data_IF_891416218725
#
_entry.id   IF_891416218725
#
_cell.length_a   1.000
_cell.length_b   1.000
_cell.length_c   1.000
_cell.angle_alpha   90.00
_cell.angle_beta   90.00
_cell.angle_gamma   90.00
#
_symmetry.space_group_name_H-M   'P 1'
#
loop_
_entity.id
_entity.type
_entity.pdbx_description
1 polymer ?
#
# COMPACT_ATOMS: atom_id res chain seq x y z
N UNK A 1 23.25 -28.16 -32.64
CA UNK A 1 24.29 -28.29 -31.22
C UNK A 1 25.44 -27.71 -31.59
N UNK A 2 26.38 -26.83 -30.93
CA UNK A 2 27.19 -25.55 -31.11
C UNK A 2 28.45 -26.74 -30.86
N UNK A 3 29.32 -26.67 -31.39
CA UNK A 3 30.56 -27.61 -31.24
C UNK A 3 31.50 -27.68 -30.24
N UNK A 4 31.90 -28.96 -29.95
CA UNK A 4 32.61 -28.50 -27.83
C UNK A 4 31.35 -28.51 -26.90
N UNK A 5 30.42 -28.47 -27.36
CA UNK A 5 28.83 -28.19 -26.05
C UNK A 5 28.47 -29.73 -25.76
N UNK A 6 27.81 -30.29 -25.42
CA UNK A 6 27.44 -31.74 -24.91
C UNK A 6 26.27 -31.39 -23.78
N UNK A 7 24.99 -31.70 -24.05
CA UNK A 7 24.05 -31.75 -23.39
C UNK A 7 23.73 -33.40 -23.01
N UNK A 8 23.60 -33.81 -21.88
CA UNK A 8 22.96 -35.03 -20.97
C UNK A 8 21.44 -34.64 -20.93
N UNK A 9 20.86 -35.26 -21.12
CA UNK A 9 19.55 -35.28 -20.54
C UNK A 9 18.85 -37.02 -20.17
N UNK A 10 18.17 -37.16 -19.18
CA UNK A 10 17.59 -38.07 -18.26
C UNK A 10 15.80 -37.94 -18.41
N UNK A 11 15.55 -39.01 -18.84
CA UNK A 11 13.99 -39.55 -18.77
C UNK A 11 13.92 -40.88 -18.58
N UNK A 12 12.69 -40.75 -17.68
CA UNK A 12 11.93 -42.17 -17.10
C UNK A 12 10.48 -42.27 -18.44
N UNK A 13 10.50 -41.49 -19.34
CA UNK A 13 9.13 -40.89 -19.51
C UNK A 13 9.41 -41.63 -21.35
N UNK A 14 10.65 -40.77 -21.50
CA UNK A 14 10.99 -41.40 -23.07
C UNK A 14 12.08 -42.18 -23.33
N UNK A 15 11.40 -43.58 -23.91
CA UNK A 15 12.28 -44.85 -23.86
C UNK A 15 12.65 -45.10 -25.12
N UNK A 16 12.86 -44.19 -25.90
CA UNK A 16 12.75 -44.47 -27.59
C UNK A 16 13.99 -43.02 -27.81
N UNK A 17 14.47 -43.33 -28.84
CA UNK A 17 15.29 -41.45 -29.49
C UNK A 17 14.66 -41.13 -30.79
N UNK A 18 13.10 -41.22 -30.62
CA UNK A 18 12.46 -40.34 -31.21
C UNK A 18 13.30 -39.00 -31.64
N UNK A 19 13.00 -38.10 -32.52
CA UNK A 19 13.31 -36.75 -33.13
C UNK A 19 12.62 -36.20 -34.28
N UNK A 20 12.14 -35.14 -33.62
CA UNK A 20 11.22 -34.25 -34.24
C UNK A 20 11.74 -33.59 -35.89
N UNK A 21 11.29 -34.03 -36.93
CA UNK A 21 11.72 -33.73 -38.55
C UNK A 21 11.32 -31.68 -38.37
N UNK A 22 10.35 -31.67 -37.88
CA UNK A 22 9.69 -30.47 -37.82
C UNK A 22 10.73 -29.05 -37.13
N UNK A 23 10.75 -29.68 -36.21
CA UNK A 23 12.02 -28.76 -35.36
C UNK A 23 13.19 -29.03 -35.15
N UNK A 24 14.00 -28.70 -36.26
CA UNK A 24 15.53 -29.26 -36.87
C UNK A 24 15.98 -30.36 -35.91
N UNK A 25 15.18 -31.57 -36.43
CA UNK A 25 15.52 -33.29 -35.83
C UNK A 25 16.07 -32.86 -34.49
N UNK A 26 15.73 -32.40 -33.11
CA UNK A 26 15.72 -32.31 -32.16
C UNK A 26 14.91 -33.36 -31.45
N UNK A 27 15.84 -34.31 -31.01
CA UNK A 27 15.22 -35.41 -30.08
C UNK A 27 14.21 -34.85 -29.13
N UNK A 28 12.87 -35.30 -28.66
CA UNK A 28 11.44 -35.24 -28.75
C UNK A 28 12.04 -35.13 -26.72
N UNK A 29 13.02 -35.74 -26.13
CA UNK A 29 13.34 -35.15 -24.70
C UNK A 29 13.85 -34.20 -24.74
N UNK A 30 14.77 -33.49 -25.83
CA UNK A 30 14.93 -32.19 -25.57
C UNK A 30 13.95 -31.32 -25.93
N UNK A 31 13.12 -31.29 -26.52
CA UNK A 31 11.74 -30.56 -26.58
C UNK A 31 10.38 -30.26 -25.81
N UNK A 32 10.59 -31.96 -24.90
CA UNK A 32 9.32 -31.52 -23.75
C UNK A 32 10.51 -31.31 -22.43
N UNK A 33 12.02 -30.89 -22.74
CA UNK A 33 12.59 -30.75 -21.60
C UNK A 33 12.26 -28.78 -21.24
N UNK A 34 12.71 -28.57 -22.69
CA UNK A 34 12.46 -27.55 -23.26
C UNK A 34 11.41 -26.33 -22.99
N UNK A 35 9.91 -27.39 -23.02
CA UNK A 35 8.34 -26.92 -22.57
C UNK A 35 8.67 -26.67 -21.13
N UNK A 36 8.90 -27.67 -20.71
CA UNK A 36 8.87 -27.83 -19.27
C UNK A 36 9.72 -26.98 -17.69
N UNK A 37 11.08 -27.25 -18.51
CA UNK A 37 11.83 -26.35 -17.46
C UNK A 37 11.97 -25.05 -17.21
N UNK A 38 11.27 -24.46 -18.13
CA UNK A 38 10.68 -22.72 -17.46
C UNK A 38 9.94 -22.53 -16.28
N UNK A 39 9.36 -23.76 -15.50
CA UNK A 39 8.16 -23.09 -15.22
C UNK A 39 8.93 -22.72 -13.62
N UNK A 40 9.84 -23.37 -13.33
CA UNK A 40 10.26 -22.24 -11.92
C UNK A 40 10.71 -20.73 -12.33
N UNK A 41 11.47 -20.48 -12.94
CA UNK A 41 11.99 -19.79 -13.79
C UNK A 41 10.80 -18.02 -14.25
N UNK A 42 9.61 -18.85 -14.74
CA UNK A 42 8.35 -18.12 -14.98
C UNK A 42 7.62 -17.86 -13.63
N UNK A 43 7.72 -18.22 -12.19
CA UNK A 43 7.40 -18.05 -11.32
C UNK A 43 8.18 -17.06 -10.53
N UNK A 44 9.56 -17.27 -10.50
CA UNK A 44 11.08 -16.12 -10.13
C UNK A 44 10.59 -14.91 -10.01
N UNK A 45 10.42 -14.57 -11.75
CA UNK A 45 10.49 -12.87 -12.58
C UNK A 45 9.64 -12.24 -11.63
N UNK A 46 8.10 -12.83 -11.71
CA UNK A 46 6.76 -12.71 -11.22
C UNK A 46 7.34 -12.24 -9.85
N UNK A 47 7.66 -12.75 -8.88
CA UNK A 47 7.53 -13.16 -7.24
C UNK A 47 8.84 -11.76 -7.22
N UNK A 48 9.94 -11.40 -7.93
CA UNK A 48 10.50 -10.27 -7.79
C UNK A 48 10.00 -8.81 -8.03
N UNK A 49 9.19 -9.04 -9.01
CA UNK A 49 8.49 -7.44 -9.30
C UNK A 49 7.62 -7.00 -8.39
N UNK A 50 7.24 -7.83 -7.45
CA UNK A 50 6.02 -7.13 -6.20
C UNK A 50 6.87 -7.81 -4.89
N UNK A 51 7.79 -7.63 -5.06
CA UNK A 51 8.71 -8.76 -3.45
C UNK A 51 7.93 -7.28 -2.37
N UNK A 52 8.13 -7.65 -0.97
CA UNK A 52 7.85 -7.51 0.19
C UNK A 52 9.36 -7.48 0.52
N UNK A 53 10.01 -8.07 0.23
CA UNK A 53 11.20 -8.27 0.94
C UNK A 53 12.22 -6.98 1.27
N UNK A 54 12.87 -6.95 2.64
CA UNK A 54 13.20 -5.54 2.77
C UNK A 54 14.81 -5.59 3.40
N UNK A 55 16.02 -4.66 3.56
CA UNK A 55 16.98 -5.17 3.64
C UNK A 55 17.18 -5.30 5.38
N UNK A 56 17.43 -6.45 5.73
CA UNK A 56 17.04 -6.81 7.53
C UNK A 56 18.23 -7.85 7.53
N UNK A 57 18.49 -7.60 8.79
CA UNK A 57 19.92 -8.43 9.41
C UNK A 57 19.03 -9.88 10.32
N UNK A 58 17.97 -10.12 9.71
CA UNK A 58 17.74 -11.74 10.62
C UNK A 58 17.12 -12.16 9.39
N UNK A 59 18.18 -13.51 9.93
CA UNK A 59 17.63 -14.61 8.55
C UNK A 59 16.51 -15.29 8.08
N UNK A 60 15.68 -14.79 9.58
CA UNK A 60 14.23 -15.79 9.21
C UNK A 60 13.58 -15.21 8.84
N UNK A 61 13.49 -13.78 8.67
CA UNK A 61 12.99 -12.57 8.04
C UNK A 61 12.61 -12.89 6.60
N UNK A 62 14.25 -12.92 5.84
CA UNK A 62 13.88 -13.11 4.62
C UNK A 62 13.21 -14.81 4.55
N UNK A 63 13.09 -15.34 4.89
CA UNK A 63 12.42 -16.64 4.79
C UNK A 63 10.59 -16.54 4.44
N UNK A 64 10.45 -15.40 5.64
CA UNK A 64 8.74 -15.26 5.64
C UNK A 64 8.19 -14.36 4.76
N UNK A 65 9.39 -13.26 4.26
CA UNK A 65 8.66 -12.26 3.29
C UNK A 65 9.28 -12.92 1.33
N UNK A 66 9.71 -14.10 1.92
CA UNK A 66 9.63 -14.81 0.36
C UNK A 66 8.38 -15.96 0.59
N UNK A 67 8.33 -16.69 1.72
CA UNK A 67 6.92 -16.82 1.54
C UNK A 67 5.51 -16.01 1.51
N UNK A 68 5.32 -14.77 2.09
CA UNK A 68 4.70 -14.29 1.45
C UNK A 68 4.50 -13.24 0.40
N UNK A 69 5.69 -13.27 -1.16
CA UNK A 69 5.83 -13.09 -2.09
C UNK A 69 5.22 -14.33 -2.54
N UNK A 70 5.50 -15.47 -2.31
CA UNK A 70 4.79 -16.63 -3.04
C UNK A 70 3.29 -16.82 -3.33
N UNK A 71 2.70 -16.68 -1.37
CA UNK A 71 1.41 -16.58 -0.91
C UNK A 71 0.65 -15.57 -1.89
N UNK A 72 1.15 -14.69 -1.94
CA UNK A 72 0.87 -13.46 -2.73
C UNK A 72 0.52 -13.82 -4.50
N UNK A 73 1.36 -14.28 -4.82
CA UNK A 73 1.25 -15.13 -6.45
C UNK A 73 0.11 -15.80 -6.51
N UNK A 74 0.33 -17.50 -5.67
CA UNK A 74 -0.85 -18.51 -5.69
C UNK A 74 -1.88 -18.07 -5.35
N UNK A 75 -2.19 -17.15 -4.39
CA UNK A 75 -3.77 -16.71 -4.14
C UNK A 75 -3.95 -15.89 -5.22
N UNK A 76 -3.17 -14.72 -6.21
CA UNK A 76 -3.82 -14.19 -7.59
C UNK A 76 -3.87 -15.42 -8.72
N UNK A 77 -2.92 -16.72 -8.67
CA UNK A 77 -3.46 -17.90 -9.57
C UNK A 77 -4.80 -18.02 -9.21
N UNK A 78 -4.83 -18.27 -8.27
CA UNK A 78 -6.10 -18.81 -7.76
C UNK A 78 -7.61 -18.30 -8.14
N UNK A 79 -7.22 -17.04 -7.89
CA UNK A 79 -8.30 -15.85 -7.81
C UNK A 79 -8.46 -15.46 -9.53
N UNK A 80 -7.71 -15.71 -9.91
CA UNK A 80 -7.69 -15.34 -11.60
C UNK A 80 -8.16 -16.48 -12.33
N UNK A 81 -8.18 -17.98 -11.75
CA UNK A 81 -8.92 -19.40 -12.71
C UNK A 81 -10.21 -19.10 -12.13
N UNK A 82 -10.80 -18.37 -11.14
CA UNK A 82 -12.00 -18.21 -10.66
C UNK A 82 -12.83 -17.75 -11.02
N UNK A 83 -12.24 -16.48 -11.61
CA UNK A 83 -12.81 -15.08 -11.80
C UNK A 83 -12.35 -14.30 -13.35
N UNK A 84 -12.08 -15.34 -14.38
CA UNK A 84 -11.52 -14.63 -15.36
C UNK A 84 -11.04 -13.65 -15.84
N UNK A 85 -12.65 -12.91 -16.26
CA UNK A 85 -13.11 -11.60 -16.29
C UNK A 85 -12.95 -10.70 -15.30
N UNK A 86 -12.45 -10.58 -14.07
CA UNK A 86 -11.65 -10.18 -13.14
C UNK A 86 -10.75 -9.01 -14.03
N UNK A 87 -11.01 -7.65 -13.85
CA UNK A 87 -10.11 -6.52 -14.65
C UNK A 87 -9.68 -6.95 -15.84
N UNK A 88 -10.53 -7.71 -16.78
CA UNK A 88 -10.06 -8.54 -18.30
C UNK A 88 -9.12 -7.14 -18.68
N UNK A 89 -10.06 -6.08 -18.44
CA UNK A 89 -9.33 -4.97 -19.75
C UNK A 89 -8.13 -4.43 -19.30
N UNK A 90 -7.41 -4.56 -18.28
CA UNK A 90 -6.61 -4.30 -17.67
C UNK A 90 -5.45 -4.92 -17.86
N UNK A 91 -3.78 -4.34 -17.89
CA UNK A 91 -2.75 -4.78 -17.84
C UNK A 91 -2.37 -4.76 -16.74
N UNK A 92 -2.58 -4.09 -15.69
CA UNK A 92 -2.25 -4.44 -14.19
C UNK A 92 -2.85 -5.11 -13.40
N UNK A 93 -3.42 -5.93 -13.37
CA UNK A 93 -4.06 -7.17 -13.05
C UNK A 93 -3.53 -7.56 -11.41
N UNK A 94 -2.72 -7.88 -11.68
CA UNK A 94 -2.20 -8.34 -10.15
C UNK A 94 -1.35 -7.54 -9.32
N UNK A 95 -0.87 -6.10 -9.56
CA UNK A 95 -1.13 -4.89 -9.05
C UNK A 95 -2.17 -4.72 -8.37
N UNK A 96 -3.72 -4.95 -9.02
CA UNK A 96 -4.88 -4.21 -8.60
C UNK A 96 -5.01 -5.93 -7.59
N UNK A 97 -4.74 -6.85 -7.95
CA UNK A 97 -5.16 -7.82 -6.76
C UNK A 97 -4.45 -7.78 -5.10
N UNK A 98 -2.92 -7.51 -6.04
CA UNK A 98 -2.27 -7.20 -4.24
C UNK A 98 -3.03 -5.76 -3.57
N UNK A 99 -3.10 -5.07 -3.99
CA UNK A 99 -3.66 -3.44 -3.39
C UNK A 99 -5.19 -4.00 -2.89
N UNK A 100 -5.83 -4.55 -3.25
CA UNK A 100 -6.90 -5.13 -2.93
C UNK A 100 -7.45 -6.19 -1.69
N UNK A 101 -6.11 -6.87 -2.01
CA UNK A 101 -5.90 -8.13 -0.90
C UNK A 101 -5.39 -7.31 0.43
N UNK A 102 -4.38 -6.09 0.23
CA UNK A 102 -3.47 -5.39 1.61
C UNK A 102 -4.59 -4.81 1.85
N UNK A 103 -5.63 -4.23 1.06
CA UNK A 103 -6.52 -3.24 1.98
C UNK A 103 -7.69 -3.93 2.71
N UNK A 104 -8.06 -5.42 2.11
CA UNK A 104 -8.70 -6.21 2.74
C UNK A 104 -7.97 -6.91 4.35
N UNK A 105 -7.20 -6.96 4.40
CA UNK A 105 -6.14 -7.15 5.38
C UNK A 105 -6.30 -6.36 6.45
N UNK A 106 -6.35 -5.02 6.31
CA UNK A 106 -5.99 -4.06 6.93
C UNK A 106 -7.55 -3.71 7.53
N UNK A 107 -8.20 -3.56 6.90
CA UNK A 107 -9.47 -3.27 6.53
C UNK A 107 -10.19 -3.63 8.35
N UNK A 108 -9.86 -4.60 8.57
CA UNK A 108 -10.19 -5.41 9.91
C UNK A 108 -9.44 -4.58 11.13
N UNK A 109 -8.39 -4.73 11.18
CA UNK A 109 -7.50 -3.63 12.25
C UNK A 109 -8.07 -2.57 11.88
N UNK A 110 -8.63 -1.50 11.17
CA UNK A 110 -8.98 0.00 10.97
C UNK A 110 -10.18 0.02 11.36
N UNK A 111 -11.12 -1.04 10.79
CA UNK A 111 -12.44 -0.88 12.18
C UNK A 111 -12.53 -1.37 13.64
N UNK A 112 -10.83 -2.15 14.16
CA UNK A 112 -11.54 -2.10 15.27
C UNK A 112 -10.66 -0.88 16.20
N UNK A 113 -9.59 -0.26 15.42
CA UNK A 113 -9.22 1.14 15.75
C UNK A 113 -10.06 2.00 15.19
N UNK A 114 -11.56 2.05 14.92
CA UNK A 114 -12.38 3.03 14.43
C UNK A 114 -13.38 2.96 15.72
N UNK A 115 -13.83 2.16 16.29
CA UNK A 115 -14.60 1.57 17.34
C UNK A 115 -13.96 1.74 18.88
N UNK A 116 -12.40 2.18 18.76
CA UNK A 116 -11.85 2.32 19.38
C UNK A 116 -12.08 3.67 20.16
N UNK A 117 -11.92 4.51 21.51
CA UNK A 117 -12.25 5.02 22.50
C UNK A 117 -10.98 6.19 21.77
N UNK A 118 -11.71 7.95 21.47
CA UNK A 118 -11.08 8.87 20.33
C UNK A 118 -9.23 9.42 21.83
N UNK A 119 -9.34 8.67 23.03
CA UNK A 119 -8.67 9.55 23.57
C UNK A 119 -7.37 8.09 23.39
N UNK A 120 -7.79 7.12 22.78
CA UNK A 120 -6.54 6.14 22.57
C UNK A 120 -5.58 6.30 21.05
N UNK A 121 -6.33 7.36 20.04
CA UNK A 121 -5.38 7.06 19.03
C UNK A 121 -4.78 8.68 18.34
N UNK A 122 -3.67 8.97 18.27
CA UNK A 122 -3.08 10.08 17.60
C UNK A 122 -4.13 11.33 16.84
N UNK A 123 -4.16 12.37 16.83
CA UNK A 123 -5.05 12.76 15.87
C UNK A 123 -5.05 12.76 14.50
N UNK A 124 -3.31 12.57 13.99
CA UNK A 124 -2.55 12.00 12.23
C UNK A 124 -3.76 10.91 11.97
N UNK A 125 -3.69 9.76 13.06
CA UNK A 125 -4.10 8.69 12.73
C UNK A 125 -5.47 8.50 12.26
N UNK A 126 -6.19 8.80 13.30
CA UNK A 126 -7.72 8.82 13.63
C UNK A 126 -8.15 9.69 12.08
N UNK A 127 -7.52 10.77 11.54
CA UNK A 127 -7.64 11.70 10.33
C UNK A 127 -7.81 10.55 9.14
N UNK A 128 -6.46 9.85 9.12
CA UNK A 128 -6.39 8.81 8.14
C UNK A 128 -6.98 8.28 8.31
N UNK A 129 -7.40 7.51 8.69
CA UNK A 129 -8.62 6.43 9.27
C UNK A 129 -10.07 7.07 8.66
N UNK A 130 -10.38 7.64 9.18
CA UNK A 130 -11.44 8.56 8.36
C UNK A 130 -11.56 9.01 6.58
N UNK A 131 -10.35 9.65 6.41
CA UNK A 131 -10.29 9.57 4.77
C UNK A 131 -9.78 8.36 4.00
N UNK A 132 -9.61 7.49 5.10
CA UNK A 132 -9.61 6.09 4.23
C UNK A 132 -11.26 5.53 4.14
N UNK A 133 -12.28 6.51 4.30
CA UNK A 133 -13.81 5.36 4.03
C UNK A 133 -14.39 4.53 4.92
N UNK A 134 -13.37 4.44 6.02
CA UNK A 134 -14.06 3.33 7.41
C UNK A 134 -14.95 4.65 8.25
N UNK A 135 -16.16 4.46 8.09
CA UNK A 135 -17.11 5.73 8.85
C UNK A 135 -16.60 5.37 10.55
N UNK A 136 -16.12 6.15 10.87
CA UNK A 136 -15.99 5.91 12.20
C UNK A 136 -17.84 6.22 12.65
N UNK A 137 -18.13 5.47 13.73
CA UNK A 137 -19.16 5.41 14.21
C UNK A 137 -19.74 6.70 14.68
N UNK A 138 -19.69 8.21 14.38
CA UNK A 138 -19.71 9.72 14.89
C UNK A 138 -20.79 9.96 13.76
N UNK A 139 -22.17 9.10 13.73
CA UNK A 139 -23.30 9.68 13.27
C UNK A 139 -23.17 10.88 14.28
N UNK A 140 -23.40 12.18 13.39
CA UNK A 140 -24.17 13.48 13.94
C UNK A 140 -24.89 13.24 14.34
N UNK A 141 -25.00 12.66 15.97
CA UNK A 141 -26.22 13.31 16.59
C UNK A 141 -25.71 15.39 17.12
N UNK A 142 -27.02 15.38 15.82
CA UNK A 142 -27.38 16.84 16.50
C UNK A 142 -28.31 16.91 17.45
N UNK A 143 -27.55 17.10 18.34
CA UNK A 143 -27.80 17.25 19.99
C UNK A 143 -27.05 18.33 20.24
N UNK A 144 -28.17 19.67 20.47
CA UNK A 144 -27.75 20.93 20.82
C UNK A 144 -26.85 20.72 22.45
N UNK A 145 -24.96 20.65 22.17
CA UNK A 145 -24.65 20.82 23.54
C UNK A 145 -24.25 22.19 23.62
N UNK A 146 -24.80 22.71 24.95
CA UNK A 146 -23.80 23.93 25.28
C UNK A 146 -22.95 24.41 25.45
N UNK A 147 -22.35 24.80 24.53
CA UNK A 147 -20.72 24.39 24.49
C UNK A 147 -19.78 24.52 25.44
N UNK A 148 -19.40 24.03 26.28
CA UNK A 148 -18.36 23.97 27.06
C UNK A 148 -16.69 24.59 26.02
N UNK A 149 -16.44 25.60 26.59
CA UNK A 149 -15.57 26.36 25.86
C UNK A 149 -14.30 25.53 26.11
N UNK A 150 -13.76 24.24 25.16
CA UNK A 150 -12.83 23.70 24.85
C UNK A 150 -11.73 24.77 24.98
N UNK A 151 -11.12 24.81 25.71
CA UNK A 151 -9.60 25.89 25.03
C UNK A 151 -8.62 24.48 24.67
N UNK A 152 -7.93 25.22 23.68
CA UNK A 152 -6.61 24.38 22.64
C UNK A 152 -5.35 25.36 22.67
N UNK A 153 -4.41 24.51 22.61
CA UNK A 153 -2.97 25.16 22.53
C UNK A 153 -2.97 25.77 21.02
N UNK A 154 -2.41 27.30 21.21
CA UNK A 154 -2.25 27.88 20.36
C UNK A 154 -1.01 27.42 18.89
N UNK A 155 -1.53 27.08 17.72
CA UNK A 155 -0.74 26.57 16.49
C UNK A 155 0.50 26.76 16.35
N UNK A 156 0.47 28.54 16.93
CA UNK A 156 1.89 28.90 16.68
C UNK A 156 2.76 29.24 17.44
N UNK A 157 2.58 29.68 18.68
CA UNK A 157 3.12 29.68 20.47
C UNK A 157 3.91 28.40 19.75
N UNK A 158 5.20 28.32 20.08
CA UNK A 158 6.09 27.09 20.29
C UNK A 158 5.78 26.69 21.48
N UNK A 159 6.16 25.04 21.72
CA UNK A 159 5.55 24.72 23.08
C UNK A 159 6.19 24.58 24.39
N UNK A 160 7.18 25.70 24.57
CA UNK A 160 7.48 25.87 25.89
C UNK A 160 6.79 27.07 26.23
N UNK A 161 5.65 27.76 25.62
CA UNK A 161 4.94 28.87 25.98
C UNK A 161 2.81 28.03 26.63
N UNK A 162 2.83 27.11 25.65
CA UNK A 162 1.48 26.12 26.24
C UNK A 162 0.32 27.14 26.11
N UNK A 163 0.14 28.21 25.09
CA UNK A 163 -0.70 29.25 25.39
C UNK A 163 -2.23 28.81 24.95
N UNK A 164 -3.22 28.40 25.92
CA UNK A 164 -4.45 28.12 25.89
C UNK A 164 -5.62 29.41 25.23
N UNK A 165 -6.10 28.75 24.25
CA UNK A 165 -6.67 29.88 23.41
C UNK A 165 -8.26 29.52 23.31
N UNK A 166 -9.38 30.17 23.31
CA UNK A 166 -10.51 30.23 22.80
C UNK A 166 -11.15 30.48 21.43
N UNK A 167 -10.20 31.12 21.01
CA UNK A 167 -10.38 31.92 19.51
C UNK A 167 -9.83 30.84 18.73
N UNK A 168 -10.06 31.03 17.54
CA UNK A 168 -9.96 30.20 16.36
C UNK A 168 -9.81 31.28 14.94
N UNK A 169 -9.16 30.99 14.19
CA UNK A 169 -9.32 32.01 12.85
C UNK A 169 -10.22 31.44 11.59
N UNK A 170 -10.83 32.49 11.93
CA UNK A 170 -11.97 32.65 10.68
C UNK A 170 -12.02 31.92 9.73
N UNK A 171 -11.21 32.16 8.85
CA UNK A 171 -10.63 30.92 7.27
C UNK A 171 -10.44 29.87 7.85
N UNK A 172 -9.28 29.26 8.90
CA UNK A 172 -8.84 27.97 8.58
C UNK A 172 -9.38 27.18 9.58
N UNK A 173 -10.29 27.66 10.73
CA UNK A 173 -10.13 27.48 12.24
C UNK A 173 -9.51 26.83 13.53
N UNK A 174 -8.28 27.27 12.60
CA UNK A 174 -7.11 26.52 14.13
C UNK A 174 -6.83 27.54 15.38
N UNK A 175 -7.13 26.65 16.35
CA UNK A 175 -6.62 27.52 17.34
C UNK A 175 -5.44 28.53 17.53
N UNK A 176 -5.97 29.77 17.65
CA UNK A 176 -4.53 31.14 17.76
C UNK A 176 -4.84 32.05 18.68
N UNK A 177 -3.91 32.27 19.46
CA UNK A 177 -3.66 33.68 20.27
C UNK A 177 -4.24 34.43 19.75
N UNK A 178 -4.57 35.41 20.29
CA UNK A 178 -4.73 36.69 20.04
C UNK A 178 -3.69 37.75 19.62
N UNK A 179 -2.14 36.95 19.66
CA UNK A 179 -1.14 37.74 18.96
C UNK A 179 -0.94 37.03 17.58
N UNK A 180 -1.62 35.86 17.39
CA UNK A 180 -1.09 35.54 16.42
C UNK A 180 -2.51 35.84 15.43
N UNK A 181 -3.48 36.32 15.62
CA UNK A 181 -5.02 36.79 14.98
C UNK A 181 -5.13 37.66 14.81
N UNK A 182 -4.54 37.54 13.21
CA UNK A 182 -4.58 39.49 12.73
C UNK A 182 -6.04 39.55 12.76
N UNK A 183 -6.50 40.78 12.95
CA UNK A 183 -7.92 41.38 13.13
C UNK A 183 -8.64 42.72 12.21
N UNK A 184 -7.52 42.88 11.55
CA UNK A 184 -7.69 43.96 10.64
C UNK A 184 -8.00 43.57 8.77
N UNK A 185 -8.40 44.25 8.39
CA UNK A 185 -8.43 44.22 6.57
C UNK A 185 -7.47 44.86 5.94
N UNK A 186 -7.77 44.42 4.89
CA UNK A 186 -6.96 44.89 3.61
C UNK A 186 -6.35 45.91 2.86
N UNK A 187 -7.21 46.92 3.63
CA UNK A 187 -6.84 48.56 4.22
C UNK A 187 -6.03 48.67 5.28
N UNK A 188 -5.85 47.79 6.23
CA UNK A 188 -5.10 48.32 7.42
C UNK A 188 -3.77 46.80 7.44
N UNK A 189 -3.35 46.56 6.56
CA UNK A 189 -1.61 45.93 6.28
C UNK A 189 -1.15 46.89 5.19
N UNK A 190 -1.04 47.90 4.80
CA UNK A 190 -0.31 48.35 4.75
C UNK A 190 1.17 49.01 5.36
N UNK A 191 2.16 48.25 4.49
CA UNK A 191 3.66 48.48 5.05
C UNK A 191 4.08 49.51 5.74
N UNK A 192 5.01 49.38 6.68
CA UNK A 192 5.32 50.52 8.01
C UNK A 192 6.66 50.80 6.90
N UNK A 193 6.65 51.87 5.58
CA UNK A 193 7.53 52.38 5.32
C UNK A 193 7.15 54.01 4.17
N UNK A 194 6.67 55.31 4.97
CA UNK A 194 6.80 56.52 4.58
C UNK A 194 7.05 56.63 3.04
N UNK A 195 6.40 58.07 2.45
CA UNK A 195 7.23 59.13 1.49
C UNK A 195 7.73 59.00 0.23
N UNK A 196 6.92 59.00 -0.71
CA UNK A 196 6.41 60.60 -1.33
C UNK A 196 5.34 60.93 -2.13
#
# INVERSE_FOLDING_TARGET
LKRKKCVLLLSTMHHDDAVNEDQERKADIVLFYNETKSGVDTLDQPVLVYTCKRRIRRCPMVLWFTTLDCAGLAAYVIWKCKNPDWNARKTQRRRLFLMECGKNLVDIFLQKWAASPAQSLPYTVRKAIEQIGTATSTERSEASKEEKHIYRRCVFCGRKRDKKVRSSCIRCRKPCCNEHLRSYCEHCDVNPSTSQ
#
